data_IF_813725855012
#
_entry.id   IF_813725855012
#
_cell.length_a   1.000
_cell.length_b   1.000
_cell.length_c   1.000
_cell.angle_alpha   90.00
_cell.angle_beta   90.00
_cell.angle_gamma   90.00
#
_symmetry.space_group_name_H-M   'P 1'
#
loop_
_entity.id
_entity.type
_entity.pdbx_description
1 polymer ?
#
# COMPACT_ATOMS: atom_id res chain seq x y z
N UNK A 1 -7.08 -25.57 46.18
CA UNK A 1 -6.40 -24.49 46.90
C UNK A 1 -6.28 -23.28 46.24
N UNK A 2 -6.22 -22.31 47.18
CA UNK A 2 -6.35 -20.82 46.33
C UNK A 2 -4.28 -20.87 46.41
N UNK A 3 -3.50 -19.85 45.40
CA UNK A 3 -4.39 -18.71 44.74
C UNK A 3 -3.81 -18.65 42.82
N UNK A 4 -3.70 -18.01 42.19
CA UNK A 4 -3.76 -16.76 42.25
C UNK A 4 -3.87 -15.87 40.80
N UNK A 5 -4.24 -14.94 40.27
CA UNK A 5 -4.50 -14.42 38.78
C UNK A 5 -2.62 -13.35 38.99
N UNK A 6 -2.23 -13.67 37.54
CA UNK A 6 -1.57 -13.16 36.85
C UNK A 6 -1.93 -11.98 35.55
N UNK A 7 -1.85 -10.68 36.01
CA UNK A 7 -1.95 -9.65 35.47
C UNK A 7 -0.59 -9.04 34.74
N UNK A 8 -0.59 -9.10 33.60
CA UNK A 8 0.68 -8.54 33.18
C UNK A 8 0.58 -6.90 32.27
N UNK A 9 -0.01 -6.21 33.20
CA UNK A 9 -0.19 -5.06 32.40
C UNK A 9 1.48 -4.37 31.71
N UNK A 10 1.47 -4.87 30.42
CA UNK A 10 2.67 -4.46 29.71
C UNK A 10 2.92 -3.35 28.99
N UNK A 11 2.66 -2.23 29.40
CA UNK A 11 3.20 -0.76 28.37
C UNK A 11 4.78 -0.56 28.25
N UNK A 12 4.67 -1.13 26.85
CA UNK A 12 6.21 -0.49 26.41
C UNK A 12 6.22 0.12 25.06
N UNK A 13 6.49 0.53 25.13
CA UNK A 13 6.48 2.06 24.18
C UNK A 13 7.75 1.65 23.35
N UNK A 14 7.80 1.40 22.32
CA UNK A 14 8.74 0.45 21.46
C UNK A 14 8.33 0.38 20.32
N UNK A 15 9.31 0.74 18.74
CA UNK A 15 8.82 1.08 17.94
C UNK A 15 7.78 2.47 17.69
N UNK A 16 8.79 3.37 16.66
CA UNK A 16 7.67 4.83 15.96
C UNK A 16 7.44 3.50 14.52
N UNK A 17 6.29 2.98 15.02
CA UNK A 17 5.95 2.30 13.17
C UNK A 17 5.93 3.10 12.28
N UNK A 18 6.16 3.24 11.24
CA UNK A 18 5.76 3.96 10.12
C UNK A 18 4.92 3.13 9.71
N UNK A 19 3.94 4.71 10.06
CA UNK A 19 2.21 4.78 9.72
C UNK A 19 1.82 3.92 8.70
N UNK A 20 0.69 2.74 8.90
CA UNK A 20 0.60 2.66 7.68
C UNK A 20 -0.32 3.55 6.81
N UNK A 21 -0.29 3.33 5.45
CA UNK A 21 -0.66 4.64 4.57
C UNK A 21 -2.25 4.97 4.61
N UNK A 22 -2.86 6.32 4.95
CA UNK A 22 -3.67 7.12 5.05
C UNK A 22 -5.28 6.68 4.59
N UNK A 23 -4.57 6.11 3.28
CA UNK A 23 -5.58 5.43 2.20
C UNK A 23 -6.26 4.15 2.48
N UNK A 24 -5.20 3.29 2.93
CA UNK A 24 -5.87 2.04 3.25
C UNK A 24 -6.45 1.98 4.67
N UNK A 25 -5.72 2.98 5.83
CA UNK A 25 -6.59 3.24 6.85
C UNK A 25 -7.60 3.49 6.86
N UNK A 26 -7.94 4.72 5.47
CA UNK A 26 -9.32 4.87 5.53
C UNK A 26 -10.70 3.81 5.08
N UNK A 27 -9.83 2.91 4.19
CA UNK A 27 -10.80 1.68 3.91
C UNK A 27 -11.19 0.95 5.18
N UNK A 28 -10.36 0.95 5.70
CA UNK A 28 -10.34 -0.08 6.93
C UNK A 28 -11.25 0.30 7.79
N UNK A 29 -11.24 1.75 7.95
CA UNK A 29 -11.96 2.89 8.93
C UNK A 29 -13.75 3.03 8.18
N UNK A 30 -13.71 2.77 6.90
CA UNK A 30 -15.22 2.70 6.73
C UNK A 30 -15.60 1.29 6.43
N UNK A 31 -14.68 0.58 6.57
CA UNK A 31 -15.56 -1.16 6.32
C UNK A 31 -15.69 -1.75 4.91
N UNK A 32 -14.89 -0.76 4.30
CA UNK A 32 -14.83 -1.24 2.99
C UNK A 32 -13.54 -2.06 2.34
N UNK A 33 -13.07 -2.48 3.42
CA UNK A 33 -11.31 -3.15 3.74
C UNK A 33 -11.19 -4.56 4.99
N UNK A 34 -11.95 -5.46 5.18
CA UNK A 34 -11.98 -6.31 6.06
C UNK A 34 -11.53 -7.79 6.20
N UNK A 35 -10.49 -8.21 7.24
CA UNK A 35 -9.62 -9.50 7.41
C UNK A 35 -10.61 -10.28 6.26
N UNK A 36 -11.68 -10.48 5.89
CA UNK A 36 -12.02 -11.56 4.86
C UNK A 36 -11.64 -11.89 3.61
N UNK A 37 -11.21 -10.76 3.38
CA UNK A 37 -10.85 -10.38 1.88
C UNK A 37 -8.82 -10.93 2.24
N UNK A 38 -8.70 -11.20 0.67
CA UNK A 38 -7.28 -11.69 0.27
C UNK A 38 -7.01 -9.83 -0.27
N UNK A 39 -5.36 -9.22 0.21
CA UNK A 39 -5.15 -8.13 -0.44
C UNK A 39 -3.70 -8.60 -0.80
N UNK A 40 -3.35 -7.43 -2.21
CA UNK A 40 -1.89 -7.98 -2.71
C UNK A 40 -1.56 -5.99 -2.58
N UNK A 41 -0.73 -6.21 -2.18
CA UNK A 41 -0.16 -4.31 -1.99
C UNK A 41 1.34 -4.23 -3.59
N UNK A 42 0.68 -4.15 -4.54
CA UNK A 42 1.29 -3.78 -5.96
C UNK A 42 1.86 -2.18 -5.78
N UNK A 43 3.44 -2.62 -6.08
CA UNK A 43 4.10 -1.84 -5.39
C UNK A 43 4.54 -1.35 -3.89
N UNK A 44 4.18 -2.17 -3.04
CA UNK A 44 4.62 -2.20 -1.96
C UNK A 44 5.67 -2.03 -1.21
N UNK A 45 7.20 -1.55 -1.96
CA UNK A 45 8.17 -0.91 -1.48
C UNK A 45 8.81 -2.13 -0.63
N UNK A 46 9.05 -1.66 0.66
CA UNK A 46 9.88 -2.70 1.61
C UNK A 46 8.22 -3.37 1.83
N UNK A 47 7.41 -3.22 2.12
CA UNK A 47 6.01 -4.39 2.45
C UNK A 47 5.56 -3.64 3.41
N UNK A 48 6.01 -2.39 3.79
CA UNK A 48 5.77 -1.90 5.52
C UNK A 48 3.62 -2.13 5.94
N UNK A 49 2.95 -1.30 4.58
CA UNK A 49 1.53 -1.56 4.95
C UNK A 49 1.12 -3.04 4.67
N UNK A 50 1.83 -4.52 3.72
CA UNK A 50 1.83 -5.50 3.97
C UNK A 50 2.00 -6.18 5.51
N UNK A 51 2.77 -5.96 5.97
CA UNK A 51 3.02 -6.15 7.70
C UNK A 51 2.17 -5.69 8.36
N UNK A 52 1.37 -4.30 8.32
CA UNK A 52 0.43 -4.07 8.90
C UNK A 52 -0.56 -4.81 9.05
N UNK A 53 -1.03 -4.92 7.63
CA UNK A 53 -2.01 -5.95 7.66
C UNK A 53 -2.04 -7.80 7.86
N UNK A 54 -0.80 -7.89 8.05
CA UNK A 54 -0.77 -9.01 9.18
C UNK A 54 -1.16 -8.86 9.84
N UNK A 55 -0.30 -7.52 10.85
CA UNK A 55 -0.78 -7.43 12.04
C UNK A 55 -2.22 -7.29 12.68
N UNK A 56 -2.97 -7.31 11.33
CA UNK A 56 -4.58 -6.96 11.74
C UNK A 56 -4.96 -7.94 11.20
N UNK A 57 -4.52 -9.47 10.85
CA UNK A 57 -5.15 -10.43 10.88
C UNK A 57 -5.72 -10.38 8.84
N UNK A 58 -4.80 -10.19 8.64
CA UNK A 58 -5.80 -9.57 6.81
C UNK A 58 -4.49 -11.26 6.55
N UNK A 59 -4.93 -11.92 4.95
CA UNK A 59 -4.22 -12.12 4.35
C UNK A 59 -3.51 -11.31 3.22
N UNK A 60 -2.73 -11.05 2.99
CA UNK A 60 -1.84 -10.18 2.40
C UNK A 60 -0.71 -10.56 1.83
N UNK A 61 -0.63 -10.24 0.53
CA UNK A 61 1.04 -10.39 -0.04
C UNK A 61 1.39 -9.36 -0.48
N UNK A 62 2.32 -8.76 -1.55
CA UNK A 62 2.46 -7.70 -2.12
C UNK A 62 4.33 -7.69 -2.89
N UNK A 63 4.28 -7.17 -4.03
CA UNK A 63 5.43 -6.97 -4.85
C UNK A 63 5.95 -5.80 -5.46
N UNK A 64 6.94 -5.83 -5.68
CA UNK A 64 7.78 -4.10 -6.13
C UNK A 64 8.68 -4.71 -6.75
N UNK A 65 9.02 -3.42 -7.82
CA UNK A 65 10.18 -4.16 -9.19
C UNK A 65 11.33 -3.83 -8.77
N UNK A 66 11.70 -2.94 -7.42
CA UNK A 66 12.84 -3.03 -7.04
C UNK A 66 13.36 -3.29 -5.77
N UNK A 67 12.17 -3.62 -4.63
CA UNK A 67 12.42 -3.93 -3.57
C UNK A 67 11.88 -5.63 -3.37
N UNK A 68 11.39 -5.93 -4.12
CA UNK A 68 10.69 -7.38 -3.44
C UNK A 68 10.32 -8.09 -5.00
N UNK A 69 11.35 -8.06 -6.09
CA UNK A 69 11.17 -8.24 -7.65
C UNK A 69 10.99 -9.78 -7.72
N UNK A 70 11.54 -10.39 -7.13
CA UNK A 70 11.17 -11.86 -7.37
C UNK A 70 10.04 -12.69 -6.39
N UNK A 71 9.51 -11.62 -6.06
CA UNK A 71 7.95 -12.49 -4.95
C UNK A 71 7.16 -12.40 -6.15
N UNK A 72 6.25 -13.29 -5.93
CA UNK A 72 5.37 -13.77 -6.99
C UNK A 72 4.05 -12.53 -7.26
N UNK A 73 3.16 -12.48 -8.36
CA UNK A 73 2.29 -11.49 -8.92
C UNK A 73 1.00 -12.70 -8.32
N UNK A 74 0.44 -12.38 -7.42
CA UNK A 74 -0.42 -13.12 -6.96
C UNK A 74 -2.40 -12.11 -7.30
N UNK A 75 -3.52 -12.83 -7.64
CA UNK A 75 -4.38 -12.23 -7.50
C UNK A 75 -5.15 -12.40 -6.31
N UNK A 76 -6.07 -11.42 -5.78
CA UNK A 76 -6.18 -11.32 -4.88
C UNK A 76 -7.41 -10.46 -4.96
N UNK A 77 -8.78 -10.25 -4.00
CA UNK A 77 -10.08 -9.75 -3.80
C UNK A 77 -9.66 -8.24 -3.88
N UNK A 78 -8.99 -7.57 -3.08
CA UNK A 78 -8.42 -6.10 -3.44
C UNK A 78 -7.21 -6.23 -3.85
N UNK A 79 -7.15 -5.49 -4.76
CA UNK A 79 -5.40 -5.22 -5.34
C UNK A 79 -5.33 -3.49 -4.54
N UNK A 80 -4.15 -2.90 -4.11
CA UNK A 80 -3.77 -1.96 -3.65
C UNK A 80 -2.53 -1.31 -4.82
N UNK A 81 -2.82 -0.44 -5.26
CA UNK A 81 -2.36 0.18 -6.51
C UNK A 81 -1.14 1.73 -5.90
N UNK A 82 -0.99 2.06 -4.21
CA UNK A 82 -1.22 2.94 -3.51
C UNK A 82 0.41 4.07 -4.22
N UNK A 83 -0.23 5.00 -4.66
CA UNK A 83 0.95 5.98 -5.07
C UNK A 83 2.03 5.72 -5.87
N UNK A 84 1.85 4.53 -6.92
CA UNK A 84 2.58 4.12 -7.49
C UNK A 84 2.74 4.43 -8.75
N UNK A 85 0.96 5.12 -9.11
CA UNK A 85 1.22 5.64 -10.44
C UNK A 85 1.73 7.24 -10.62
N UNK A 86 2.03 7.84 -9.41
CA UNK A 86 2.96 9.07 -9.41
C UNK A 86 4.86 8.98 -9.59
N UNK A 87 4.96 7.92 -9.77
CA UNK A 87 6.55 7.15 -9.67
C UNK A 87 6.84 6.83 -11.11
N UNK A 88 5.81 6.66 -12.36
CA UNK A 88 6.01 6.04 -13.06
C UNK A 88 5.82 7.30 -14.41
N UNK A 89 6.86 7.91 -14.96
CA UNK A 89 6.98 9.13 -16.09
C UNK A 89 6.32 8.75 -17.28
N UNK A 90 6.27 7.47 -17.55
CA UNK A 90 6.01 7.12 -19.07
C UNK A 90 4.73 6.85 -19.20
N UNK A 91 3.88 7.29 -19.44
CA UNK A 91 2.49 6.88 -19.33
C UNK A 91 1.55 5.83 -20.46
N UNK A 92 2.60 5.24 -20.62
CA UNK A 92 2.57 3.50 -21.54
C UNK A 92 3.06 3.03 -20.46
N UNK A 93 3.77 2.82 -19.85
CA UNK A 93 4.28 2.22 -18.20
C UNK A 93 3.35 2.53 -17.66
N UNK A 94 2.72 3.57 -16.77
CA UNK A 94 1.42 3.81 -16.57
C UNK A 94 0.38 3.33 -16.52
N UNK A 95 -0.22 2.97 -18.01
CA UNK A 95 -0.90 2.35 -18.46
C UNK A 95 -0.99 0.61 -18.22
N UNK A 96 0.44 0.16 -18.66
CA UNK A 96 0.45 -0.65 -18.20
C UNK A 96 0.64 -1.66 -16.91
N UNK A 97 1.04 -0.78 -15.98
CA UNK A 97 0.89 -0.68 -14.20
C UNK A 97 -0.84 -1.10 -13.62
N UNK A 98 -1.43 0.02 -14.03
CA UNK A 98 -2.66 -0.04 -13.85
C UNK A 98 -3.22 -1.22 -14.90
N UNK A 99 -3.08 -1.79 -14.92
CA UNK A 99 -3.83 -2.76 -16.41
C UNK A 99 -2.92 -4.17 -15.77
N UNK A 100 -2.04 -4.17 -14.97
CA UNK A 100 -1.33 -5.37 -14.66
C UNK A 100 -2.09 -5.35 -12.94
N UNK A 101 -1.80 -4.26 -12.45
CA UNK A 101 -2.47 -4.53 -11.21
C UNK A 101 -4.24 -4.52 -11.35
N UNK A 102 -4.74 -4.35 -12.44
CA UNK A 102 -6.17 -4.75 -12.62
C UNK A 102 -6.74 -6.02 -12.91
N UNK A 103 -5.37 -6.81 -13.75
CA UNK A 103 -5.33 -8.26 -14.09
C UNK A 103 -5.60 -9.26 -12.80
N UNK A 104 -5.12 -8.51 -11.89
CA UNK A 104 -5.02 -8.99 -10.43
C UNK A 104 -6.32 -9.40 -9.25
N UNK A 105 -6.96 -8.58 -9.92
CA UNK A 105 -8.08 -7.63 -8.97
C UNK A 105 -9.16 -9.02 -9.41
N UNK A 106 -9.81 -9.30 -8.07
CA UNK A 106 -11.04 -9.83 -8.58
C UNK A 106 -12.36 -9.05 -7.69
N UNK A 107 -12.30 -8.27 -6.61
CA UNK A 107 -13.41 -7.32 -6.10
C UNK A 107 -13.22 -6.20 -6.77
N UNK A 108 -12.30 -5.03 -6.02
CA UNK A 108 -12.27 -3.99 -6.64
C UNK A 108 -10.24 -3.35 -6.45
N UNK A 109 -10.16 -2.87 -7.31
CA UNK A 109 -8.74 -2.19 -7.53
C UNK A 109 -8.71 -0.44 -7.00
N UNK A 110 -7.93 -0.48 -5.56
CA UNK A 110 -7.19 0.54 -5.28
C UNK A 110 -6.64 1.55 -5.39
N UNK A 111 -6.35 2.18 -6.79
CA UNK A 111 -5.41 3.33 -7.04
C UNK A 111 -5.75 4.52 -5.97
N UNK A 112 -4.47 5.17 -5.51
CA UNK A 112 -4.23 6.51 -5.24
C UNK A 112 -2.89 6.98 -5.97
N UNK A 113 -3.46 8.29 -5.61
CA UNK A 113 -2.19 9.42 -6.54
C UNK A 113 -2.46 10.46 -5.31
N UNK A 114 -1.16 11.08 -5.28
CA UNK A 114 -0.96 12.24 -4.65
C UNK A 114 -1.35 13.78 -5.49
N UNK A 115 -2.24 14.35 -4.77
CA UNK A 115 -2.98 15.50 -5.49
C UNK A 115 -1.44 16.66 -4.47
N UNK A 116 -0.20 16.91 -5.38
CA UNK A 116 0.69 17.86 -4.98
C UNK A 116 0.22 19.22 -5.16
N UNK A 117 0.31 20.25 -3.87
CA UNK A 117 -0.36 21.21 -4.07
C UNK A 117 1.03 22.51 -5.35
N UNK A 118 0.47 23.01 -5.96
CA UNK A 118 0.90 23.99 -7.05
C UNK A 118 2.19 24.05 -7.31
N UNK A 119 2.60 23.04 -7.98
CA UNK A 119 3.66 22.66 -8.09
C UNK A 119 4.50 24.35 -9.01
N UNK A 120 5.14 25.03 -8.13
CA UNK A 120 5.86 26.45 -8.05
C UNK A 120 6.96 25.84 -8.92
N UNK A 121 7.95 24.86 -9.33
CA UNK A 121 8.61 25.18 -10.56
C UNK A 121 8.22 23.81 -11.09
N UNK A 122 7.90 24.00 -12.38
CA UNK A 122 7.78 22.24 -13.01
C UNK A 122 7.86 22.80 -14.46
N UNK A 123 8.89 21.72 -15.43
CA UNK A 123 8.83 22.37 -16.62
C UNK A 123 8.07 21.31 -17.31
N UNK A 124 7.20 20.92 -18.28
CA UNK A 124 6.82 20.07 -19.39
C UNK A 124 7.19 19.43 -19.84
N UNK A 125 7.61 17.69 -19.58
CA UNK A 125 7.93 16.90 -19.95
C UNK A 125 7.01 15.34 -20.29
N UNK A 126 7.13 15.26 -21.69
CA UNK A 126 6.28 14.09 -22.44
C UNK A 126 4.46 14.76 -22.16
N UNK A 127 3.42 13.63 -21.44
CA UNK A 127 1.88 14.20 -20.89
C UNK A 127 2.41 14.61 -20.15
N UNK A 128 3.49 14.67 -18.54
CA UNK A 128 3.49 15.11 -17.39
C UNK A 128 4.43 16.31 -17.60
N UNK A 129 4.89 16.54 -16.12
CA UNK A 129 5.73 17.76 -15.63
C UNK A 129 6.56 17.16 -14.42
N UNK A 130 8.32 17.71 -15.05
CA UNK A 130 9.26 17.57 -13.95
C UNK A 130 9.39 17.83 -12.89
N UNK A 131 9.21 17.76 -11.22
CA UNK A 131 9.64 18.38 -10.21
C UNK A 131 10.74 17.95 -9.79
N UNK A 132 11.83 19.47 -9.60
CA UNK A 132 12.85 19.43 -8.87
C UNK A 132 12.67 18.38 -7.33
N UNK A 133 13.14 17.78 -7.01
CA UNK A 133 13.78 16.99 -5.69
C UNK A 133 14.44 18.02 -5.12
N UNK A 134 14.27 19.00 -3.91
CA UNK A 134 14.73 19.93 -2.50
C UNK A 134 15.28 18.64 -1.70
#
# INVERSE_FOLDING_TARGET
MKTKAIHNSGRSARGQWRKLSAPIGRLIKLGLLDPSQSVFDYGCGQGLDVQFLWEKGFEAEGWDPYWRAGDPLVESDVVLLNFVVDCIGDPVERAEALLKAWGLTRDYLMVTVRRDRALVRVCPYSDGWLTSVG
#
